data_IF_372400403061
#
_entry.id   IF_372400403061
#
_cell.length_a   1.000
_cell.length_b   1.000
_cell.length_c   1.000
_cell.angle_alpha   90.00
_cell.angle_beta   90.00
_cell.angle_gamma   90.00
#
_symmetry.space_group_name_H-M   'P 1'
#
loop_
_entity.id
_entity.type
_entity.pdbx_description
1 polymer ?
#
# COMPACT_ATOMS: atom_id res chain seq x y z
N UNK A 1 23.69 28.46 -15.61
CA UNK A 1 22.61 28.77 -16.27
C UNK A 1 21.64 27.30 -16.02
N UNK A 2 21.00 27.19 -15.06
CA UNK A 2 19.88 26.41 -14.97
C UNK A 2 19.23 26.17 -16.17
N UNK A 3 18.89 24.77 -16.71
CA UNK A 3 18.18 24.56 -17.81
C UNK A 3 16.45 24.60 -17.55
N UNK A 4 16.18 25.61 -18.30
CA UNK A 4 14.59 26.27 -18.46
C UNK A 4 13.24 24.99 -18.37
N UNK A 5 13.34 24.38 -19.10
CA UNK A 5 12.73 22.60 -19.64
C UNK A 5 14.03 21.85 -19.96
N UNK A 6 13.59 19.94 -19.04
CA UNK A 6 14.29 19.33 -19.43
C UNK A 6 13.23 17.79 -19.15
N UNK A 7 13.71 16.70 -19.31
CA UNK A 7 12.99 15.63 -18.98
C UNK A 7 13.77 14.57 -18.30
N UNK A 8 12.91 14.53 -17.00
CA UNK A 8 13.23 13.62 -15.94
C UNK A 8 13.57 12.05 -16.00
N UNK A 9 14.40 11.84 -15.93
CA UNK A 9 13.73 10.30 -15.64
C UNK A 9 13.96 9.91 -14.17
N UNK A 10 13.12 9.63 -13.25
CA UNK A 10 13.37 9.01 -12.01
C UNK A 10 13.19 7.55 -11.75
N UNK A 11 14.41 6.57 -11.59
CA UNK A 11 14.22 5.44 -10.95
C UNK A 11 14.19 5.10 -9.55
N UNK A 12 12.73 4.25 -9.38
CA UNK A 12 12.44 3.51 -8.28
C UNK A 12 12.64 2.50 -8.29
N UNK A 13 13.75 2.11 -7.15
CA UNK A 13 14.18 1.00 -6.99
C UNK A 13 13.33 -0.19 -5.91
N UNK A 14 12.24 -0.67 -5.73
CA UNK A 14 11.56 -0.67 -5.09
C UNK A 14 11.88 -2.55 -4.78
N UNK A 15 13.01 -2.93 -3.57
CA UNK A 15 13.58 -4.00 -3.30
C UNK A 15 14.49 -4.45 -4.24
N UNK A 16 14.76 -5.97 -4.69
CA UNK A 16 15.46 -6.67 -5.65
C UNK A 16 14.78 -7.24 -6.84
N UNK A 17 13.51 -7.29 -7.15
CA UNK A 17 13.01 -7.62 -8.48
C UNK A 17 12.39 -6.45 -8.97
N UNK A 18 11.76 -4.86 -8.20
CA UNK A 18 10.93 -4.55 -8.99
C UNK A 18 11.95 -3.26 -9.53
N UNK A 19 11.70 -2.22 -10.65
CA UNK A 19 11.68 -1.60 -10.56
C UNK A 19 10.64 -0.10 -11.43
N UNK A 20 10.64 0.73 -10.87
CA UNK A 20 9.09 1.78 -11.15
C UNK A 20 10.35 2.75 -11.84
N UNK A 21 9.56 3.30 -13.01
CA UNK A 21 10.50 4.47 -14.34
C UNK A 21 9.50 5.87 -14.04
N UNK A 22 9.68 6.90 -13.80
CA UNK A 22 8.90 7.98 -14.35
C UNK A 22 9.82 8.74 -15.40
N UNK A 23 9.63 8.96 -16.47
CA UNK A 23 9.86 9.59 -17.73
C UNK A 23 9.02 11.09 -17.63
N UNK A 24 8.99 12.13 -17.37
CA UNK A 24 8.50 13.57 -16.81
C UNK A 24 9.46 14.92 -17.04
N UNK A 25 8.51 15.28 -18.00
CA UNK A 25 8.56 17.07 -17.97
C UNK A 25 9.14 17.55 -16.84
N UNK A 26 10.27 18.60 -17.00
CA UNK A 26 10.25 19.18 -15.65
C UNK A 26 10.21 20.66 -16.20
N UNK A 27 9.37 21.57 -15.87
CA UNK A 27 9.23 22.90 -16.19
C UNK A 27 9.48 23.65 -15.70
N UNK A 28 9.80 24.74 -15.80
CA UNK A 28 10.03 25.69 -14.03
C UNK A 28 8.64 26.68 -13.77
N UNK A 29 7.63 26.47 -13.70
CA UNK A 29 6.88 26.99 -13.48
C UNK A 29 6.90 27.35 -12.09
N UNK A 30 6.64 28.93 -11.61
CA UNK A 30 6.72 29.20 -10.23
C UNK A 30 6.14 28.45 -9.36
N UNK A 31 6.44 27.92 -8.43
CA UNK A 31 5.45 27.41 -7.46
C UNK A 31 4.39 28.21 -7.08
N UNK A 32 3.28 28.01 -7.10
CA UNK A 32 2.40 29.00 -6.42
C UNK A 32 2.51 28.48 -5.04
N UNK A 33 2.40 29.80 -4.36
CA UNK A 33 3.24 30.04 -2.98
C UNK A 33 1.96 29.55 -2.21
N UNK A 34 2.70 28.56 -1.22
CA UNK A 34 1.86 27.33 -0.44
C UNK A 34 1.01 28.41 0.59
N UNK A 35 -0.66 28.39 0.06
CA UNK A 35 -1.22 29.52 0.88
C UNK A 35 -1.63 27.96 1.97
N UNK A 36 -0.78 28.84 3.65
CA UNK A 36 -1.71 28.29 4.65
C UNK A 36 -2.55 28.42 4.42
N UNK A 37 -3.42 26.93 5.27
CA UNK A 37 -4.83 27.49 5.61
C UNK A 37 -5.83 26.77 4.60
N UNK A 38 -5.57 26.77 3.87
CA UNK A 38 -7.08 26.42 2.67
C UNK A 38 -7.21 24.11 2.41
N UNK A 39 -7.85 24.31 2.98
CA UNK A 39 -7.86 22.48 2.75
C UNK A 39 -7.72 22.51 0.94
N UNK A 40 -7.02 20.99 0.82
CA UNK A 40 -6.79 20.73 -0.55
C UNK A 40 -8.14 20.24 -1.64
N UNK A 41 -7.78 20.93 -2.64
CA UNK A 41 -9.23 21.04 -3.78
C UNK A 41 -9.13 19.38 -4.11
N UNK A 42 -10.28 18.97 -4.58
CA UNK A 42 -10.64 17.89 -5.15
C UNK A 42 -9.78 16.93 -6.15
N UNK A 43 -9.28 17.93 -6.98
CA UNK A 43 -8.09 17.31 -7.91
C UNK A 43 -6.84 16.86 -7.13
N UNK A 44 -6.42 17.68 -6.13
CA UNK A 44 -5.43 17.76 -5.23
C UNK A 44 -5.14 16.39 -4.57
N UNK A 45 -6.42 15.94 -3.86
CA UNK A 45 -6.98 15.06 -3.16
C UNK A 45 -7.03 13.76 -4.13
N UNK A 46 -7.66 13.54 -4.96
CA UNK A 46 -7.18 12.76 -5.75
C UNK A 46 -5.64 12.06 -6.34
N UNK A 47 -5.19 13.19 -6.35
CA UNK A 47 -3.80 13.02 -6.67
C UNK A 47 -3.16 12.52 -5.63
N UNK A 48 -2.92 13.21 -4.33
CA UNK A 48 -2.31 12.87 -3.03
C UNK A 48 -2.72 11.10 -2.70
N UNK A 49 -4.17 10.75 -3.04
CA UNK A 49 -4.77 9.58 -2.69
C UNK A 49 -4.02 8.38 -3.88
N UNK A 50 -3.59 8.73 -5.13
CA UNK A 50 -3.07 8.16 -5.95
C UNK A 50 -1.58 7.65 -5.58
N UNK A 51 -1.01 9.05 -5.11
CA UNK A 51 0.44 8.97 -4.74
C UNK A 51 0.37 8.35 -3.36
N UNK A 52 -0.38 8.26 -1.96
CA UNK A 52 -0.15 7.65 -1.29
C UNK A 52 -0.48 5.91 -1.64
N UNK A 53 -1.30 5.30 -2.54
CA UNK A 53 -1.45 4.02 -2.53
C UNK A 53 -0.02 3.64 -3.65
N UNK A 54 0.44 4.41 -4.53
CA UNK A 54 1.50 4.44 -5.33
C UNK A 54 2.95 3.70 -4.20
N UNK A 55 3.02 4.96 -2.96
CA UNK A 55 3.80 4.67 -2.10
C UNK A 55 3.75 3.67 -0.99
N UNK A 56 2.88 2.62 -0.83
CA UNK A 56 2.25 1.81 0.13
C UNK A 56 2.75 0.95 -1.02
N UNK A 57 2.40 0.29 -2.34
CA UNK A 57 3.25 -0.08 -3.14
C UNK A 57 4.63 -0.08 -3.34
N UNK A 58 5.22 0.64 -3.35
CA UNK A 58 6.76 0.42 -3.33
C UNK A 58 7.01 0.30 -2.13
N UNK A 59 6.76 0.53 -1.17
CA UNK A 59 7.27 -0.04 0.35
C UNK A 59 7.14 -1.39 0.02
N UNK A 60 5.50 -1.99 0.15
CA UNK A 60 5.59 -2.88 0.35
C UNK A 60 6.61 -4.11 -0.49
N UNK A 61 6.61 -3.61 -1.62
CA UNK A 61 7.47 -4.22 -2.81
C UNK A 61 8.93 -4.61 -1.99
N UNK A 62 9.14 -3.29 -1.43
CA UNK A 62 11.12 -3.42 -1.44
C UNK A 62 10.97 -3.83 0.34
N UNK A 63 10.10 -4.32 1.02
CA UNK A 63 10.27 -5.58 2.22
C UNK A 63 9.80 -6.05 2.51
N UNK A 64 8.66 -6.78 1.64
CA UNK A 64 8.20 -7.94 1.87
C UNK A 64 7.81 -8.83 0.57
N UNK A 65 8.01 -10.25 0.64
CA UNK A 65 7.76 -11.25 -0.72
C UNK A 65 6.84 -12.23 -0.39
N UNK A 66 7.11 -13.50 -0.96
CA UNK A 66 6.12 -14.47 -1.11
C UNK A 66 6.13 -15.65 -0.12
N UNK A 67 7.24 -15.11 1.17
CA UNK A 67 7.69 -15.99 2.06
C UNK A 67 6.48 -14.86 3.47
N UNK A 68 6.50 -13.89 3.28
CA UNK A 68 5.52 -12.96 3.89
C UNK A 68 4.06 -12.99 4.08
N UNK A 69 3.53 -12.92 5.31
CA UNK A 69 2.03 -12.99 5.46
C UNK A 69 1.25 -11.97 5.26
N UNK A 70 0.07 -11.90 4.72
CA UNK A 70 -0.97 -11.26 5.00
C UNK A 70 -2.20 -11.78 5.44
N UNK A 71 -2.13 -10.67 6.80
CA UNK A 71 -3.23 -11.13 8.12
C UNK A 71 -4.65 -10.27 7.72
N UNK A 72 -5.77 -10.75 7.76
CA UNK A 72 -7.53 -9.65 7.76
C UNK A 72 -7.75 -10.69 9.01
N UNK A 73 -8.11 -9.08 9.68
CA UNK A 73 -8.50 -9.27 11.55
C UNK A 73 -9.81 -8.69 11.44
N UNK A 74 -10.61 -9.46 12.50
CA UNK A 74 -12.16 -9.03 11.81
C UNK A 74 -12.25 -9.04 13.92
N UNK A 75 -13.62 -8.53 14.18
CA UNK A 75 -14.31 -8.40 15.47
C UNK A 75 -15.12 -9.31 15.42
N UNK A 76 -15.79 -9.96 16.51
CA UNK A 76 -17.15 -10.45 16.64
C UNK A 76 -18.24 -9.80 17.35
N UNK A 77 -18.85 -9.59 17.50
CA UNK A 77 -20.22 -8.82 17.97
C UNK A 77 -19.76 -8.34 19.81
N UNK A 78 -19.41 -9.61 20.29
CA UNK A 78 -18.70 -8.96 22.03
C UNK A 78 -17.59 -8.49 21.97
N UNK A 79 -17.22 -8.27 20.96
CA UNK A 79 -15.89 -7.68 21.13
C UNK A 79 -15.56 -6.21 19.87
N UNK A 80 -16.74 -6.05 19.40
CA UNK A 80 -17.28 -4.82 17.90
C UNK A 80 -16.58 -3.85 18.65
N UNK A 81 -15.60 -2.62 18.35
CA UNK A 81 -15.26 -1.49 19.17
C UNK A 81 -16.33 -0.51 18.55
N UNK A 82 -16.72 -0.01 19.28
CA UNK A 82 -17.87 1.71 18.99
C UNK A 82 -17.13 2.92 18.49
N UNK A 83 -15.62 2.57 18.48
CA UNK A 83 -15.22 3.77 17.87
C UNK A 83 -13.78 3.23 16.82
N UNK A 84 -13.20 3.99 15.48
CA UNK A 84 -12.07 4.04 15.36
C UNK A 84 -10.90 4.05 16.02
N UNK A 85 -11.02 4.61 16.94
CA UNK A 85 -9.90 4.77 17.78
C UNK A 85 -9.80 3.96 19.08
N UNK A 86 -10.88 3.12 19.44
CA UNK A 86 -10.59 1.67 20.17
C UNK A 86 -10.48 0.81 19.19
N UNK A 87 -10.82 0.47 17.77
CA UNK A 87 -10.16 -0.10 17.03
C UNK A 87 -8.52 -0.15 16.49
N UNK A 88 -8.25 0.84 16.18
CA UNK A 88 -7.05 1.60 16.52
C UNK A 88 -5.94 0.90 17.43
N UNK A 89 -6.30 1.24 19.22
CA UNK A 89 -6.17 0.59 20.08
C UNK A 89 -5.82 -1.09 20.09
N UNK A 90 -6.89 -1.32 19.79
CA UNK A 90 -6.78 -3.07 19.76
C UNK A 90 -5.78 -3.72 18.89
N UNK A 91 -5.69 -3.52 17.90
CA UNK A 91 -4.51 -3.52 16.64
C UNK A 91 -3.37 -3.07 16.54
N UNK A 92 -3.02 -2.12 17.15
CA UNK A 92 -2.08 -2.08 17.99
C UNK A 92 -1.22 -2.67 19.33
N UNK A 93 -2.03 -2.82 20.16
CA UNK A 93 -2.35 -3.84 20.95
C UNK A 93 -1.46 -5.40 20.81
N UNK A 94 -2.74 -5.94 19.50
CA UNK A 94 -2.13 -7.12 18.89
C UNK A 94 -0.97 -7.18 18.38
N UNK A 95 -0.47 -6.00 17.66
CA UNK A 95 0.95 -5.83 16.90
C UNK A 95 2.11 -5.91 17.67
N UNK A 96 2.01 -5.35 19.13
CA UNK A 96 2.72 -5.56 20.19
C UNK A 96 3.06 -7.19 20.74
N UNK A 97 1.97 -7.53 20.84
CA UNK A 97 1.71 -8.85 21.10
C UNK A 97 2.65 -9.85 20.20
N UNK A 98 2.84 -9.02 19.12
CA UNK A 98 3.01 -10.02 17.40
C UNK A 98 4.52 -9.71 17.61
N UNK A 99 4.92 -8.28 17.87
CA UNK A 99 6.17 -8.09 18.20
C UNK A 99 7.31 -8.53 18.88
N UNK A 100 6.48 -8.79 20.38
CA UNK A 100 7.09 -9.61 21.53
C UNK A 100 7.69 -11.38 20.77
N UNK A 101 6.25 -12.04 20.70
CA UNK A 101 6.50 -12.93 20.08
C UNK A 101 7.44 -13.60 18.95
N UNK A 102 7.20 -12.90 17.84
CA UNK A 102 8.11 -12.74 16.57
C UNK A 102 9.57 -12.50 17.49
N UNK A 103 10.03 -11.52 17.90
CA UNK A 103 11.45 -11.21 18.67
C UNK A 103 11.54 -12.37 19.13
N UNK A 104 10.93 -13.28 20.42
CA UNK A 104 10.94 -14.46 21.14
C UNK A 104 11.42 -16.17 20.30
N UNK A 105 10.89 -15.99 19.01
CA UNK A 105 10.53 -17.28 18.21
C UNK A 105 12.01 -16.72 17.06
N UNK A 106 11.75 -15.97 16.54
CA UNK A 106 12.61 -15.81 15.44
C UNK A 106 14.28 -15.43 15.38
N UNK A 107 14.23 -14.20 16.69
CA UNK A 107 15.21 -13.13 16.75
C UNK A 107 14.78 -11.98 15.72
N UNK A 108 13.87 -11.93 15.19
CA UNK A 108 13.93 -10.97 14.22
C UNK A 108 13.02 -9.81 14.43
N UNK A 109 12.80 -8.64 14.54
CA UNK A 109 12.00 -7.59 14.36
C UNK A 109 10.95 -7.66 13.83
N UNK A 110 9.47 -7.17 13.90
CA UNK A 110 8.53 -7.28 13.35
C UNK A 110 8.51 -6.35 12.34
N UNK A 111 8.53 -6.25 11.14
CA UNK A 111 7.96 -5.31 10.02
C UNK A 111 6.68 -5.84 9.48
N UNK A 112 5.78 -4.52 9.86
CA UNK A 112 4.25 -4.53 9.53
C UNK A 112 3.64 -2.92 8.40
N UNK A 113 2.52 -3.41 7.66
CA UNK A 113 2.12 -2.12 7.20
C UNK A 113 0.30 -2.84 7.76
N UNK A 114 -0.31 -1.41 7.92
CA UNK A 114 -1.37 -1.70 8.86
C UNK A 114 -2.56 -0.89 7.58
N UNK A 115 -3.69 -1.13 7.41
CA UNK A 115 -4.90 -0.48 6.99
C UNK A 115 -5.79 -1.14 7.75
N UNK A 116 -6.64 -0.52 8.21
CA UNK A 116 -7.88 -0.32 8.83
C UNK A 116 -9.32 -0.09 7.69
N UNK A 117 -9.75 -0.69 7.57
CA UNK A 117 -11.08 -0.73 6.58
C UNK A 117 -12.30 -0.53 7.53
N UNK A 118 -12.94 0.39 7.43
CA UNK A 118 -14.48 0.82 8.14
C UNK A 118 -15.03 1.50 7.10
N UNK A 119 -16.45 1.47 7.23
CA UNK A 119 -17.05 2.53 6.87
C UNK A 119 -18.33 3.33 7.40
N UNK A 120 -17.93 5.07 7.54
CA UNK A 120 -18.63 5.23 8.99
C UNK A 120 -20.09 5.18 8.08
N UNK A 121 -20.94 5.01 9.55
CA UNK A 121 -22.42 5.54 9.00
C UNK A 121 -22.47 6.64 8.76
N UNK A 122 -23.53 6.55 7.45
CA UNK A 122 -23.81 7.97 7.21
C UNK A 122 -24.50 8.35 8.03
N UNK A 123 -23.73 9.47 8.83
CA UNK A 123 -24.78 10.86 9.26
C UNK A 123 -26.39 10.88 8.82
N UNK A 124 -27.21 10.08 9.43
CA UNK A 124 -28.85 10.00 9.23
C UNK A 124 -29.13 12.03 9.39
N UNK A 125 -29.18 12.41 8.21
CA UNK A 125 -29.31 14.41 8.00
C UNK A 125 -29.29 14.55 6.80
N UNK A 126 -29.17 13.93 5.74
CA UNK A 126 -29.28 14.69 4.41
C UNK A 126 -31.05 13.22 3.51
N UNK A 127 -32.17 13.93 3.38
CA UNK A 127 -33.26 13.62 2.62
C UNK A 127 -32.99 14.35 1.62
N UNK A 128 -32.37 13.57 0.40
CA UNK A 128 -32.32 13.81 -1.02
C UNK A 128 -33.69 13.39 -1.20
N UNK A 129 -34.83 13.80 -1.62
CA UNK A 129 -35.89 13.57 -2.57
C UNK A 129 -35.19 13.26 -3.85
N UNK A 130 -35.56 12.54 -4.73
CA UNK A 130 -35.73 11.93 -5.73
C UNK A 130 -34.92 10.61 -6.08
N UNK A 131 -36.28 9.57 -6.34
CA UNK A 131 -36.04 8.04 -6.40
C UNK A 131 -34.43 8.05 -7.22
N UNK A 132 -33.65 6.87 -6.32
CA UNK A 132 -32.49 6.45 -7.22
C UNK A 132 -32.54 4.97 -6.77
N UNK A 133 -32.03 3.86 -7.09
CA UNK A 133 -31.99 2.79 -6.67
C UNK A 133 -31.26 2.74 -5.45
N UNK A 134 -31.70 2.16 -4.42
CA UNK A 134 -30.84 1.56 -3.46
C UNK A 134 -30.02 0.62 -3.79
N UNK A 135 -28.54 1.45 -3.94
CA UNK A 135 -27.08 0.81 -3.96
C UNK A 135 -26.58 0.61 -2.38
N UNK A 136 -27.38 -0.24 -1.72
CA UNK A 136 -27.13 -1.29 -0.37
C UNK A 136 -25.91 -0.63 -0.31
N UNK A 137 -24.72 -0.10 -0.26
CA UNK A 137 -23.51 0.29 0.42
C UNK A 137 -24.19 -0.13 2.04
N UNK A 138 -23.56 -1.98 2.23
CA UNK A 138 -23.71 -2.28 3.52
C UNK A 138 -22.99 -2.01 4.63
N UNK A 139 -23.49 -1.03 5.53
CA UNK A 139 -21.64 -0.53 6.35
C UNK A 139 -20.60 -1.88 6.52
N UNK A 140 -20.08 -1.80 6.46
CA UNK A 140 -18.62 -2.71 6.24
C UNK A 140 -18.14 -2.46 7.87
N UNK A 141 -18.23 -3.57 8.59
CA UNK A 141 -17.60 -4.13 9.78
C UNK A 141 -16.20 -3.67 9.52
N UNK A 142 -15.72 -2.93 10.89
CA UNK A 142 -14.31 -2.28 10.85
C UNK A 142 -13.32 -3.84 10.96
N UNK A 143 -12.41 -3.87 10.03
CA UNK A 143 -11.35 -4.80 9.78
C UNK A 143 -10.25 -4.30 9.48
N UNK A 144 -9.24 -4.84 9.93
CA UNK A 144 -7.66 -4.34 9.42
C UNK A 144 -7.19 -5.30 8.33
N UNK A 145 -6.35 -5.16 8.05
CA UNK A 145 -5.27 -5.46 7.11
C UNK A 145 -4.01 -5.52 7.37
N UNK A 146 -3.23 -6.69 7.29
CA UNK A 146 -2.02 -6.24 8.11
C UNK A 146 -1.33 -7.38 6.80
N UNK A 147 0.27 -6.52 6.59
CA UNK A 147 1.35 -7.04 6.15
C UNK A 147 2.31 -7.13 7.01
N UNK A 148 2.71 -8.54 7.09
CA UNK A 148 4.14 -8.84 8.00
C UNK A 148 4.96 -9.76 8.03
N UNK A 149 6.67 -9.27 8.01
CA UNK A 149 7.50 -10.62 7.81
C UNK A 149 6.78 -11.71 8.45
N UNK A 150 7.35 -13.25 7.73
CA UNK A 150 7.01 -14.43 8.05
C UNK A 150 8.04 -14.83 8.91
N UNK A 151 7.99 -15.72 9.73
CA UNK A 151 8.26 -16.12 10.85
C UNK A 151 7.42 -16.45 12.34
N UNK A 152 6.48 -16.54 12.10
CA UNK A 152 5.58 -17.21 13.38
C UNK A 152 4.24 -17.82 12.33
N UNK A 153 3.74 -18.76 13.11
CA UNK A 153 2.59 -20.03 12.27
C UNK A 153 1.58 -18.90 12.57
N UNK A 154 0.61 -19.26 11.93
CA UNK A 154 -0.86 -18.86 11.41
C UNK A 154 -1.96 -19.08 12.93
N UNK A 155 -1.95 -20.27 13.94
CA UNK A 155 -2.29 -20.92 14.73
C UNK A 155 -1.51 -19.85 15.90
N UNK A 156 -0.28 -19.26 15.88
CA UNK A 156 0.49 -18.25 17.03
C UNK A 156 -0.08 -16.88 16.71
N UNK A 157 -0.52 -16.36 15.56
CA UNK A 157 -1.18 -15.30 15.01
C UNK A 157 -2.58 -14.92 15.28
N UNK A 158 -3.88 -16.64 15.42
CA UNK A 158 -5.19 -15.99 15.24
C UNK A 158 -4.88 -16.14 17.18
N UNK A 159 -4.48 -16.79 17.78
CA UNK A 159 -3.92 -16.83 19.18
C UNK A 159 -3.78 -15.19 19.90
N UNK A 160 -3.13 -14.70 18.90
CA UNK A 160 -2.59 -13.30 19.81
C UNK A 160 -3.87 -12.37 19.65
N UNK A 161 -4.88 -12.53 18.30
CA UNK A 161 -6.36 -12.14 18.06
C UNK A 161 -7.08 -12.39 19.43
N UNK A 162 -6.85 -12.00 21.00
CA UNK A 162 -7.77 -12.41 21.63
C UNK A 162 -7.00 -11.18 23.11
N UNK A 163 -8.03 -11.10 24.00
CA UNK A 163 -8.03 -10.26 25.50
C UNK A 163 -7.66 -11.09 26.28
N UNK A 164 -7.00 -12.51 26.48
CA UNK A 164 -6.50 -13.38 27.16
C UNK A 164 -5.19 -13.37 27.08
N UNK A 165 -4.65 -13.51 27.93
CA UNK A 165 -2.81 -13.48 28.02
C UNK A 165 -2.50 -14.39 27.79
N UNK A 166 -1.95 -15.28 26.41
CA UNK A 166 -1.87 -16.90 26.77
C UNK A 166 -0.19 -16.97 26.97
N UNK A 167 -0.82 -18.49 27.73
CA UNK A 167 0.06 -19.11 28.51
C UNK A 167 0.65 -19.99 27.29
N UNK A 168 1.99 -19.97 26.56
CA UNK A 168 2.24 -20.38 25.42
C UNK A 168 2.94 -21.84 25.57
N UNK A 169 2.77 -22.54 26.61
CA UNK A 169 3.18 -24.14 27.08
C UNK A 169 1.66 -24.25 26.62
N UNK A 170 0.43 -24.45 26.85
CA UNK A 170 -0.53 -24.17 26.67
C UNK A 170 -1.00 -24.17 25.04
N UNK A 171 -0.39 -23.37 24.65
CA UNK A 171 -0.80 -22.87 23.45
C UNK A 171 -1.38 -24.18 22.15
N UNK A 172 -0.82 -25.50 22.30
CA UNK A 172 -1.32 -26.41 21.66
C UNK A 172 -2.08 -27.18 21.95
N UNK A 173 -2.76 -26.93 23.48
CA UNK A 173 -3.74 -27.82 23.95
C UNK A 173 -4.86 -27.16 23.72
N UNK A 174 -6.12 -27.66 23.15
CA UNK A 174 -7.25 -28.07 22.45
C UNK A 174 -8.55 -27.35 23.62
N UNK A 175 -8.17 -28.05 24.92
CA UNK A 175 -8.78 -27.48 26.22
C UNK A 175 -8.80 -25.94 26.19
N UNK A 176 -7.14 -25.55 26.39
CA UNK A 176 -6.65 -24.31 26.54
C UNK A 176 -7.22 -23.25 25.68
N UNK A 177 -7.22 -23.59 24.27
CA UNK A 177 -7.54 -22.99 23.42
C UNK A 177 -9.21 -22.69 23.59
N UNK A 178 -10.30 -23.26 24.08
CA UNK A 178 -11.50 -22.91 24.45
C UNK A 178 -11.73 -22.46 25.23
N UNK A 179 -11.05 -21.60 26.18
CA UNK A 179 -11.10 -20.76 27.27
C UNK A 179 -10.32 -19.60 27.12
N UNK A 180 -9.79 -19.33 25.50
CA UNK A 180 -9.30 -18.25 25.40
C UNK A 180 -10.80 -17.29 24.37
N UNK A 181 -10.25 -15.95 25.19
CA UNK A 181 -11.69 -15.11 24.84
C UNK A 181 -10.96 -14.06 23.56
N UNK A 182 -11.26 -14.96 22.19
CA UNK A 182 -10.92 -14.19 21.22
C UNK A 182 -11.78 -13.16 20.49
N UNK A 183 -10.91 -11.79 20.49
CA UNK A 183 -10.93 -10.40 19.68
C UNK A 183 -12.60 -10.93 18.63
N UNK A 184 -11.91 -11.95 17.53
CA UNK A 184 -12.67 -12.19 16.26
C UNK A 184 -11.81 -12.69 15.72
N UNK A 185 -12.48 -13.24 14.56
CA UNK A 185 -11.73 -14.19 13.41
C UNK A 185 -10.28 -13.39 12.93
N UNK A 186 -8.96 -14.32 12.79
CA UNK A 186 -8.16 -14.05 11.73
C UNK A 186 -7.61 -15.09 10.62
N UNK A 187 -7.50 -14.38 9.96
CA UNK A 187 -7.15 -14.98 8.32
C UNK A 187 -6.30 -14.63 8.37
N UNK A 188 -4.63 -15.60 7.94
CA UNK A 188 -3.46 -15.46 7.28
C UNK A 188 -3.13 -16.03 6.28
N UNK A 189 -2.92 -15.18 5.17
CA UNK A 189 -2.21 -16.17 4.03
C UNK A 189 -0.88 -15.78 3.47
N UNK A 190 0.00 -16.68 2.99
CA UNK A 190 1.09 -16.37 2.32
C UNK A 190 0.91 -15.20 0.88
N UNK A 191 1.78 -13.93 1.23
CA UNK A 191 1.98 -13.34 -0.39
C UNK A 191 1.66 -13.51 -0.68
N UNK A 192 1.12 -13.54 -2.55
CA UNK A 192 1.19 -13.69 -3.53
C UNK A 192 1.31 -12.92 -4.44
N UNK A 193 2.35 -12.31 -5.07
CA UNK A 193 2.82 -11.55 -5.48
C UNK A 193 2.64 -11.91 -7.28
N UNK A 194 2.35 -10.58 -8.18
CA UNK A 194 1.41 -11.50 -9.28
C UNK A 194 3.05 -10.25 -9.77
N UNK A 195 3.20 -10.32 -11.66
CA UNK A 195 3.71 -9.53 -12.12
C UNK A 195 4.27 -7.88 -11.61
N UNK A 196 3.38 -7.56 -11.24
CA UNK A 196 3.40 -6.02 -10.72
C UNK A 196 3.66 -6.13 -9.10
N UNK A 197 4.46 -7.17 -8.23
CA UNK A 197 4.31 -7.53 -6.57
C UNK A 197 3.01 -7.06 -6.07
N UNK A 198 3.06 -7.08 -5.21
CA UNK A 198 1.58 -7.15 -4.07
C UNK A 198 0.84 -5.84 -4.55
N UNK A 199 0.52 -5.42 -5.58
CA UNK A 199 -0.59 -4.10 -6.05
C UNK A 199 -1.76 -4.54 -6.35
N UNK A 200 -2.14 -5.89 -6.48
CA UNK A 200 -3.52 -6.63 -6.11
C UNK A 200 -4.25 -6.27 -5.16
N UNK A 201 -3.53 -7.11 -3.73
CA UNK A 201 -3.17 -6.57 -2.99
C UNK A 201 -3.70 -5.29 -2.11
N UNK A 202 -2.97 -4.68 -2.53
CA UNK A 202 -2.97 -3.34 -2.68
C UNK A 202 -4.52 -2.66 -2.87
N UNK A 203 -4.66 -2.88 -3.77
CA UNK A 203 -5.58 -2.30 -4.46
C UNK A 203 -6.65 -3.04 -4.30
N UNK A 204 -7.05 -4.48 -3.31
CA UNK A 204 -8.14 -4.72 -2.60
C UNK A 204 -8.30 -4.15 -1.16
N UNK A 205 -7.40 -3.96 -0.40
CA UNK A 205 -7.11 -3.24 1.07
C UNK A 205 -7.20 -1.98 1.19
N UNK A 206 -7.37 -1.16 -0.29
CA UNK A 206 -7.03 0.94 0.17
C UNK A 206 -8.29 1.12 -0.35
N UNK A 207 -9.82 0.53 -0.32
CA UNK A 207 -10.64 1.03 -0.29
C UNK A 207 -11.22 2.18 0.64
N UNK A 208 -10.63 3.09 1.08
CA UNK A 208 -10.94 3.92 2.44
C UNK A 208 -11.61 5.34 1.59
N UNK A 209 -12.48 5.94 2.31
CA UNK A 209 -13.49 7.00 1.91
C UNK A 209 -12.02 8.23 1.63
N UNK A 210 -11.93 9.36 0.85
CA UNK A 210 -10.79 10.61 0.58
C UNK A 210 -10.34 11.25 1.66
N UNK A 211 -9.49 11.70 2.27
CA UNK A 211 -9.31 12.45 3.34
C UNK A 211 -8.72 11.68 4.68
N UNK A 212 -9.07 10.70 4.97
CA UNK A 212 -8.52 9.82 6.22
C UNK A 212 -7.01 9.39 5.82
N UNK A 213 -6.70 8.55 7.56
CA UNK A 213 -5.01 8.42 7.25
C UNK A 213 -5.37 6.90 6.71
N UNK A 214 -4.94 6.68 5.47
CA UNK A 214 -5.18 5.23 4.81
C UNK A 214 -4.23 4.30 5.07
N UNK A 215 -3.26 4.52 5.79
CA UNK A 215 -2.22 3.10 5.89
C UNK A 215 -1.54 3.80 7.47
N UNK A 216 -0.44 2.98 8.05
CA UNK A 216 0.59 2.67 8.94
C UNK A 216 1.88 1.78 8.86
N UNK A 217 3.09 2.06 9.20
CA UNK A 217 4.29 1.11 9.13
C UNK A 217 4.61 1.16 10.17
N UNK A 218 5.49 -0.11 10.73
CA UNK A 218 6.45 -0.47 11.02
C UNK A 218 7.57 0.61 11.07
N UNK A 219 8.47 1.49 11.91
CA UNK A 219 9.63 2.25 11.77
C UNK A 219 10.81 1.68 10.80
N UNK A 220 10.81 0.44 11.27
CA UNK A 220 11.94 -0.42 10.34
C UNK A 220 12.39 -0.61 8.97
N UNK A 221 10.88 -0.12 8.02
CA UNK A 221 10.87 -0.47 6.72
C UNK A 221 11.84 0.15 6.22
N UNK A 222 12.42 -0.39 4.83
CA UNK A 222 13.12 -0.02 4.17
C UNK A 222 12.29 1.35 3.12
N UNK A 223 13.26 2.16 2.49
CA UNK A 223 12.59 2.92 1.65
C UNK A 223 13.23 2.72 0.56
N UNK A 224 12.38 2.51 -0.58
CA UNK A 224 12.75 2.54 -1.84
C UNK A 224 14.23 3.68 -2.24
N UNK A 225 14.99 2.90 -3.02
CA UNK A 225 16.17 3.73 -3.52
C UNK A 225 15.76 4.45 -4.65
N UNK A 226 16.05 5.74 -4.85
CA UNK A 226 15.21 6.73 -6.26
C UNK A 226 16.91 7.46 -6.68
N UNK A 227 16.83 7.01 -8.14
CA UNK A 227 17.98 7.88 -9.08
C UNK A 227 17.23 8.79 -9.92
N UNK A 228 18.12 9.88 -10.09
CA UNK A 228 17.39 11.07 -11.03
C UNK A 228 18.60 10.64 -11.87
N UNK A 229 18.47 11.63 -13.53
CA UNK A 229 18.79 11.67 -14.45
C UNK A 229 18.78 12.74 -15.51
N UNK A 230 18.43 13.69 -15.52
CA UNK A 230 18.44 14.70 -16.24
C UNK A 230 18.72 14.91 -18.02
N UNK A 231 19.85 14.27 -17.73
CA UNK A 231 20.48 14.20 -19.45
C UNK A 231 20.08 12.99 -20.57
N UNK A 232 18.96 11.98 -19.73
CA UNK A 232 19.12 11.00 -20.77
C UNK A 232 17.93 10.99 -21.55
N UNK A 233 16.60 11.73 -21.82
CA UNK A 233 15.80 11.72 -22.28
C UNK A 233 15.82 13.36 -22.24
N UNK A 234 15.39 13.79 -24.24
CA UNK A 234 14.37 14.63 -24.55
C UNK A 234 13.29 14.17 -25.09
N UNK A 235 12.61 15.55 -25.18
CA UNK A 235 10.74 15.72 -25.06
C UNK A 235 10.92 15.08 -26.28
N UNK A 236 11.51 15.49 -27.45
CA UNK A 236 11.43 14.74 -29.18
C UNK A 236 11.55 13.32 -29.03
N UNK A 237 12.33 12.71 -28.22
CA UNK A 237 12.64 11.23 -27.60
C UNK A 237 10.95 10.88 -26.95
N UNK A 238 10.85 11.20 -26.23
CA UNK A 238 8.89 11.06 -25.48
C UNK A 238 8.21 10.60 -26.44
N UNK A 239 8.08 11.64 -27.29
CA UNK A 239 7.09 12.17 -28.57
C UNK A 239 7.30 10.28 -29.24
N UNK A 240 8.83 10.29 -29.92
CA UNK A 240 8.97 9.11 -30.63
C UNK A 240 8.36 8.13 -30.18
N UNK A 241 8.56 7.32 -28.64
CA UNK A 241 8.34 6.71 -28.14
C UNK A 241 7.00 6.35 -27.78
N UNK A 242 5.97 7.47 -27.69
CA UNK A 242 4.35 7.50 -27.55
C UNK A 242 3.78 6.99 -28.58
N UNK A 243 4.36 6.97 -29.99
CA UNK A 243 3.67 6.87 -31.17
C UNK A 243 3.95 5.08 -31.69
N UNK A 244 4.40 4.31 -30.54
CA UNK A 244 4.54 2.71 -30.41
C UNK A 244 4.84 2.58 -29.38
N UNK A 245 3.23 2.59 -28.36
CA UNK A 245 3.33 2.42 -26.85
C UNK A 245 2.90 1.04 -26.72
N UNK A 246 3.36 0.78 -27.52
CA UNK A 246 3.14 -1.12 -27.21
C UNK A 246 4.79 -2.11 -27.30
N UNK A 247 5.75 -1.53 -27.81
CA UNK A 247 6.78 -1.68 -28.11
C UNK A 247 7.51 -1.54 -26.60
N UNK A 248 7.81 -2.74 -26.45
CA UNK A 248 8.64 -3.28 -24.90
C UNK A 248 9.80 -3.33 -25.33
N UNK A 249 10.18 -3.45 -26.54
CA UNK A 249 11.52 -3.89 -26.58
C UNK A 249 12.90 -2.19 -26.27
N UNK A 250 12.15 -1.22 -26.60
CA UNK A 250 12.59 -0.34 -25.94
C UNK A 250 13.13 -0.16 -24.74
N UNK A 251 12.47 -0.39 -23.88
CA UNK A 251 12.24 -0.47 -22.90
C UNK A 251 13.40 -1.34 -22.29
N UNK A 252 13.45 -2.52 -23.09
CA UNK A 252 14.22 -4.00 -22.07
C UNK A 252 15.49 -3.46 -22.46
N UNK A 253 16.14 -2.79 -23.98
CA UNK A 253 17.29 -2.55 -24.06
C UNK A 253 17.50 -1.29 -23.08
N UNK A 254 16.87 -0.53 -22.57
CA UNK A 254 17.07 0.65 -22.10
C UNK A 254 17.13 0.36 -19.91
N UNK A 255 16.73 -0.71 -19.88
CA UNK A 255 17.21 -1.32 -18.53
C UNK A 255 17.42 -2.80 -18.60
N UNK A 256 18.29 -2.90 -19.20
CA UNK A 256 19.19 -4.43 -19.19
C UNK A 256 19.04 -5.36 -18.05
N UNK A 257 18.54 -6.19 -17.86
CA UNK A 257 17.99 -7.48 -17.01
C UNK A 257 16.70 -6.86 -16.19
N UNK A 258 15.65 -6.35 -16.58
CA UNK A 258 14.10 -6.19 -16.42
C UNK A 258 13.78 -6.07 -17.19
N UNK A 259 12.31 -7.00 -16.99
CA UNK A 259 10.87 -7.05 -18.52
C UNK A 259 9.74 -6.33 -18.24
N UNK A 260 9.66 -5.26 -18.44
CA UNK A 260 8.67 -4.20 -18.78
C UNK A 260 7.10 -4.67 -18.66
N UNK A 261 6.58 -5.05 -17.56
CA UNK A 261 5.40 -5.58 -17.12
C UNK A 261 4.05 -4.57 -17.53
N UNK A 262 3.99 -2.99 -17.52
CA UNK A 262 3.42 -1.75 -17.26
C UNK A 262 3.77 -1.07 -18.01
N UNK A 263 3.57 -0.44 -18.80
CA UNK A 263 3.80 1.08 -19.71
C UNK A 263 2.23 1.71 -19.59
N UNK A 264 2.80 3.54 -19.31
CA UNK A 264 1.50 4.04 -18.65
C UNK A 264 2.12 5.59 -20.14
N UNK A 265 1.89 5.86 -21.18
CA UNK A 265 1.65 7.16 -21.42
C UNK A 265 0.77 8.32 -21.81
N UNK A 266 0.88 9.33 -20.84
CA UNK A 266 0.48 10.16 -20.81
C UNK A 266 0.70 11.76 -21.21
N UNK A 267 -0.19 12.19 -21.93
CA UNK A 267 0.07 13.76 -22.79
C UNK A 267 -0.76 15.02 -21.52
N UNK A 268 -0.18 15.78 -21.59
CA UNK A 268 -0.43 17.07 -20.88
C UNK A 268 -0.39 18.02 -22.10
N UNK A 269 -1.02 19.33 -22.14
CA UNK A 269 -1.02 19.81 -22.93
C UNK A 269 0.54 20.97 -22.68
N UNK A 270 0.41 21.23 -21.82
CA UNK A 270 1.70 22.19 -21.11
C UNK A 270 2.62 21.76 -20.89
N UNK A 271 2.77 19.94 -20.84
CA UNK A 271 4.27 19.63 -20.23
C UNK A 271 4.41 18.97 -21.50
N UNK A 272 3.82 18.16 -22.31
CA UNK A 272 3.61 17.57 -23.24
C UNK A 272 3.70 16.09 -22.63
N UNK A 273 4.55 14.67 -23.54
CA UNK A 273 4.50 13.26 -22.82
C UNK A 273 4.87 13.31 -21.69
N UNK A 274 4.39 12.36 -21.17
CA UNK A 274 5.31 11.56 -19.41
C UNK A 274 5.07 10.06 -20.15
N UNK A 275 5.77 9.19 -19.17
CA UNK A 275 6.33 7.63 -19.28
C UNK A 275 6.59 7.23 -17.77
N UNK A 276 5.63 6.27 -17.40
CA UNK A 276 5.57 5.79 -16.85
C UNK A 276 5.67 4.24 -16.87
N UNK A 277 6.57 3.10 -16.32
CA UNK A 277 7.32 2.32 -16.29
C UNK A 277 6.99 1.44 -15.40
N UNK A 278 6.56 0.02 -15.29
CA UNK A 278 7.07 -1.09 -14.07
C UNK A 278 7.86 -2.28 -14.75
N UNK A 279 8.36 -2.56 -14.28
CA UNK A 279 9.22 -3.44 -14.81
C UNK A 279 10.11 -4.69 -13.45
N UNK A 280 9.94 -5.70 -13.80
CA UNK A 280 10.62 -6.76 -13.08
C UNK A 280 11.63 -7.32 -13.48
N UNK A 281 12.51 -7.66 -12.68
CA UNK A 281 14.01 -7.86 -12.96
C UNK A 281 13.75 -9.51 -13.27
N UNK A 282 14.49 -9.87 -14.50
CA UNK A 282 14.19 -11.22 -15.38
C UNK A 282 15.06 -11.75 -13.83
N UNK A 283 14.48 -12.97 -13.64
CA UNK A 283 15.00 -14.26 -13.18
C UNK A 283 16.06 -15.03 -14.00
N UNK A 284 17.25 -15.65 -13.75
CA UNK A 284 17.99 -16.30 -14.58
C UNK A 284 17.79 -17.49 -14.37
#
# INVERSE_FOLDING_TARGET
MARKNFVREKRIYCGKEWLEVDIVPVTNMPEAGKTKGKGSSQKQQNLNDKNSKRRFVQIANTNFNEEDLHISATYNEAHLPMTLEEAEKNVHNYLNRVKRRMKRVTGQDLKYMLVTEYTPEEEEGQLTLEGLEDTGTKAVRIHHHIIINGGLSREDLELMWSTTRINWKKAQDPKYRREVDFIGFVNCDRLQPNENGIEGLVNYINKRKKGCKKWSTSQNLKKPKIKKNDHKYSFRKLREYAQTPEDKEIWRKRYKGYEPTKIDYQYNDYTGWSVYLRLRKVRD
#
